data_IF_812012569557
#
_entry.id   IF_812012569557
#
_cell.length_a   1.000
_cell.length_b   1.000
_cell.length_c   1.000
_cell.angle_alpha   90.00
_cell.angle_beta   90.00
_cell.angle_gamma   90.00
#
_symmetry.space_group_name_H-M   'P 1'
#
loop_
_entity.id
_entity.type
_entity.pdbx_description
1 polymer ?
#
# COMPACT_ATOMS: atom_id res chain seq x y z
N UNK A 1 -50.97 20.74 -32.02
CA UNK A 1 -49.86 20.14 -31.69
C UNK A 1 -48.68 21.24 -31.75
N UNK A 2 -47.92 22.07 -30.63
CA UNK A 2 -46.77 22.36 -30.36
C UNK A 2 -46.09 22.57 -28.60
N UNK A 3 -45.76 21.37 -28.61
CA UNK A 3 -44.62 21.08 -27.81
C UNK A 3 -44.23 22.39 -26.66
N UNK A 4 -44.48 21.92 -25.48
CA UNK A 4 -43.68 22.54 -24.12
C UNK A 4 -42.73 22.29 -23.58
N UNK A 5 -41.38 21.86 -24.62
CA UNK A 5 -40.01 21.43 -24.25
C UNK A 5 -39.00 21.95 -24.32
N UNK A 6 -39.15 23.40 -24.48
CA UNK A 6 -37.63 24.44 -24.61
C UNK A 6 -37.18 24.72 -23.39
N UNK A 7 -37.60 25.16 -22.37
CA UNK A 7 -37.33 26.10 -21.33
C UNK A 7 -36.16 25.17 -20.07
N UNK A 8 -35.89 23.91 -20.50
CA UNK A 8 -35.50 23.49 -19.06
C UNK A 8 -33.96 23.10 -19.72
N UNK A 9 -33.74 23.29 -21.07
CA UNK A 9 -32.41 23.02 -21.85
C UNK A 9 -31.62 24.17 -21.66
N UNK A 10 -32.02 25.46 -21.30
CA UNK A 10 -31.05 26.40 -21.55
C UNK A 10 -30.46 27.42 -19.67
N UNK A 11 -30.74 26.34 -19.32
CA UNK A 11 -29.39 26.35 -17.82
C UNK A 11 -28.54 25.02 -17.60
N UNK A 12 -28.37 24.68 -18.99
CA UNK A 12 -27.38 23.53 -19.08
C UNK A 12 -26.07 24.03 -19.78
N UNK A 13 -26.12 25.33 -20.66
CA UNK A 13 -25.53 25.61 -21.68
C UNK A 13 -24.14 26.95 -21.85
N UNK A 14 -24.49 27.40 -20.64
CA UNK A 14 -24.06 28.81 -19.95
C UNK A 14 -23.03 28.60 -18.84
N UNK A 15 -22.35 27.35 -19.03
CA UNK A 15 -21.05 27.04 -17.98
C UNK A 15 -20.13 26.34 -18.80
N UNK A 16 -19.98 26.24 -19.62
CA UNK A 16 -19.40 25.53 -20.94
C UNK A 16 -17.62 26.51 -21.12
N UNK A 17 -18.01 27.77 -21.07
CA UNK A 17 -17.26 28.69 -21.82
C UNK A 17 -16.52 29.59 -21.42
N UNK A 18 -16.62 29.40 -19.92
CA UNK A 18 -15.27 30.11 -19.36
C UNK A 18 -14.67 29.55 -18.10
N UNK A 19 -13.69 28.41 -18.92
CA UNK A 19 -12.31 28.19 -18.57
C UNK A 19 -11.77 29.35 -18.36
N UNK A 20 -11.88 30.74 -17.45
CA UNK A 20 -10.73 31.31 -17.48
C UNK A 20 -9.59 30.51 -16.84
N UNK A 21 -8.43 30.67 -17.55
CA UNK A 21 -7.36 29.72 -16.34
C UNK A 21 -7.43 30.86 -14.97
N UNK A 22 -7.70 29.92 -14.27
CA UNK A 22 -7.31 30.09 -13.07
C UNK A 22 -5.68 30.29 -13.04
N UNK A 23 -4.99 31.63 -13.52
CA UNK A 23 -4.04 32.15 -13.36
C UNK A 23 -3.09 31.92 -11.73
N UNK A 24 -2.92 30.84 -11.33
CA UNK A 24 -1.97 29.85 -10.82
C UNK A 24 -0.78 31.17 -10.95
N UNK A 25 -0.27 31.63 -9.98
CA UNK A 25 0.80 32.28 -10.38
C UNK A 25 1.75 31.93 -10.92
N UNK A 26 2.79 31.46 -12.11
CA UNK A 26 3.57 30.50 -12.32
C UNK A 26 4.77 30.77 -11.82
N UNK A 27 4.32 29.81 -11.20
CA UNK A 27 5.63 29.24 -10.11
C UNK A 27 6.58 28.34 -11.29
N UNK A 28 7.94 28.53 -10.79
CA UNK A 28 8.50 27.41 -11.93
C UNK A 28 8.69 25.87 -11.81
N UNK A 29 6.71 25.72 -12.39
CA UNK A 29 6.84 24.07 -12.72
C UNK A 29 7.87 23.72 -13.14
N UNK A 30 7.97 22.87 -12.11
CA UNK A 30 9.07 21.30 -12.86
C UNK A 30 7.77 20.21 -12.70
N UNK A 31 7.90 19.53 -13.65
CA UNK A 31 7.24 17.93 -13.87
C UNK A 31 8.23 16.53 -13.88
N UNK A 32 8.15 15.81 -13.45
CA UNK A 32 8.64 13.99 -13.64
C UNK A 32 7.65 13.19 -14.00
N UNK A 33 8.27 11.96 -14.78
CA UNK A 33 7.62 10.80 -15.03
C UNK A 33 8.40 9.97 -13.96
N UNK A 34 6.92 8.94 -13.16
CA UNK A 34 7.75 8.31 -12.43
C UNK A 34 6.71 6.93 -12.48
N UNK A 35 7.04 6.06 -13.13
CA UNK A 35 6.82 4.73 -12.92
C UNK A 35 7.16 3.75 -11.72
N UNK A 36 6.17 3.16 -10.79
CA UNK A 36 6.26 2.11 -9.52
C UNK A 36 5.53 0.91 -10.76
N UNK A 37 6.74 0.21 -10.03
CA UNK A 37 6.77 -1.27 -10.49
C UNK A 37 7.24 -2.77 -9.98
N UNK A 38 6.78 -3.73 -9.87
CA UNK A 38 8.11 -5.00 -9.34
C UNK A 38 9.06 -4.96 -9.89
N UNK A 39 9.90 -5.32 -8.93
CA UNK A 39 11.51 -5.12 -9.49
C UNK A 39 12.45 -6.48 -8.58
N UNK A 40 13.47 -6.23 -8.71
CA UNK A 40 14.59 -7.60 -7.94
C UNK A 40 16.05 -6.53 -7.45
N UNK A 41 16.57 -7.10 -6.32
CA UNK A 41 17.86 -6.74 -6.19
C UNK A 41 18.67 -8.51 -6.11
N UNK A 42 20.08 -8.28 -6.11
CA UNK A 42 20.72 -9.51 -5.89
C UNK A 42 21.43 -8.88 -4.67
N UNK A 43 21.17 -9.88 -3.39
CA UNK A 43 22.35 -9.35 -2.26
C UNK A 43 24.00 -9.69 -2.36
N UNK A 44 24.96 -9.20 -1.78
CA UNK A 44 26.56 -9.70 -1.82
C UNK A 44 26.49 -11.13 -1.72
N UNK A 45 25.81 -12.12 -1.32
CA UNK A 45 25.70 -13.79 -1.28
C UNK A 45 24.96 -14.18 -2.64
N UNK A 46 24.27 -13.55 -3.55
CA UNK A 46 24.59 -13.88 -4.72
C UNK A 46 22.39 -14.29 -4.24
N UNK A 47 21.30 -14.08 -3.40
CA UNK A 47 19.96 -14.22 -3.21
C UNK A 47 19.62 -13.34 -4.17
N UNK A 48 18.75 -13.31 -4.84
CA UNK A 48 17.58 -12.57 -5.56
C UNK A 48 16.33 -12.32 -4.88
N UNK A 49 16.22 -11.09 -4.34
CA UNK A 49 15.31 -10.13 -3.32
C UNK A 49 14.31 -9.51 -4.05
N UNK A 50 12.87 -9.74 -4.17
CA UNK A 50 11.72 -9.55 -4.58
C UNK A 50 11.88 -7.99 -4.33
N UNK A 51 11.57 -6.68 -5.03
CA UNK A 51 12.00 -5.80 -4.61
C UNK A 51 10.78 -5.16 -5.55
N UNK A 52 10.16 -3.35 -5.00
CA UNK A 52 9.03 -2.90 -5.86
C UNK A 52 10.34 -1.14 -5.98
N UNK A 53 10.07 -0.59 -7.10
CA UNK A 53 10.82 0.25 -7.12
C UNK A 53 10.04 1.54 -8.33
N UNK A 54 10.68 2.87 -7.88
CA UNK A 54 9.93 3.67 -8.84
C UNK A 54 11.27 4.30 -9.37
N UNK A 55 10.61 3.95 -11.00
CA UNK A 55 11.94 4.21 -12.42
C UNK A 55 11.17 5.60 -12.99
N UNK A 56 12.14 6.08 -13.38
CA UNK A 56 12.29 7.35 -14.44
C UNK A 56 11.36 6.92 -15.89
N UNK A 57 10.14 7.83 -16.04
CA UNK A 57 9.82 8.22 -17.52
C UNK A 57 11.17 8.72 -18.21
N UNK A 58 10.04 9.54 -19.63
CA UNK A 58 10.58 10.20 -20.38
C UNK A 58 10.47 12.12 -19.71
N UNK A 59 11.84 12.37 -19.86
CA UNK A 59 11.67 13.93 -19.51
C UNK A 59 10.78 14.85 -19.96
N UNK A 60 10.08 15.48 -19.33
CA UNK A 60 8.95 15.96 -19.65
C UNK A 60 9.62 17.51 -20.49
N UNK A 61 9.33 17.86 -21.74
CA UNK A 61 9.35 18.91 -22.26
C UNK A 61 9.01 20.11 -21.32
N UNK A 62 9.83 21.05 -21.16
CA UNK A 62 10.07 22.51 -20.32
C UNK A 62 10.35 22.22 -19.34
N UNK A 63 10.18 21.20 -18.77
CA UNK A 63 10.52 20.72 -17.15
C UNK A 63 11.91 20.73 -17.41
N UNK A 64 13.10 21.26 -16.20
CA UNK A 64 14.27 21.58 -15.95
C UNK A 64 14.81 20.47 -14.56
N UNK A 65 14.09 19.60 -14.09
CA UNK A 65 14.06 18.76 -13.17
C UNK A 65 14.30 17.91 -13.80
N UNK A 66 15.08 17.13 -12.79
CA UNK A 66 15.88 15.46 -13.52
C UNK A 66 15.35 14.40 -12.33
N UNK A 67 15.27 13.13 -12.92
CA UNK A 67 14.91 12.04 -12.68
C UNK A 67 15.96 10.77 -12.61
N UNK A 68 16.95 10.05 -11.69
CA UNK A 68 17.59 9.80 -11.95
C UNK A 68 17.46 8.62 -10.98
N UNK A 69 18.17 7.19 -11.61
CA UNK A 69 18.31 5.97 -10.59
C UNK A 69 19.63 6.43 -9.80
N UNK A 70 19.21 6.57 -8.51
CA UNK A 70 20.35 6.89 -7.31
C UNK A 70 21.54 6.18 -7.12
N UNK A 71 21.52 4.71 -7.72
CA UNK A 71 22.80 3.81 -8.07
C UNK A 71 22.77 3.55 -9.47
N UNK A 72 23.66 4.60 -10.36
CA UNK A 72 23.38 4.44 -12.25
C UNK A 72 23.85 2.23 -12.21
N UNK A 73 24.52 2.15 -11.12
CA UNK A 73 25.57 0.88 -11.82
C UNK A 73 24.64 -0.40 -11.66
N UNK A 74 23.49 -0.29 -10.39
CA UNK A 74 22.64 -0.85 -10.32
C UNK A 74 21.14 -1.17 -11.77
N UNK A 75 21.27 0.51 -11.77
CA UNK A 75 20.05 0.62 -13.21
C UNK A 75 20.33 0.12 -14.42
N UNK A 76 21.57 0.11 -14.45
CA UNK A 76 22.70 -0.53 -15.47
C UNK A 76 22.78 -1.73 -15.83
N UNK A 77 22.50 -2.71 -14.48
CA UNK A 77 22.31 -3.93 -14.25
C UNK A 77 20.94 -4.26 -13.99
N UNK A 78 20.01 -3.51 -14.70
CA UNK A 78 18.56 -3.76 -14.83
C UNK A 78 17.93 -4.66 -13.38
N UNK A 79 18.58 -3.95 -12.21
CA UNK A 79 18.19 -3.94 -10.60
C UNK A 79 17.39 -2.66 -9.94
N UNK A 80 17.06 -3.35 -8.63
CA UNK A 80 16.32 -2.07 -8.29
C UNK A 80 17.26 -1.25 -7.84
N UNK A 81 17.08 -0.02 -7.74
CA UNK A 81 17.41 1.38 -7.14
C UNK A 81 16.46 2.27 -6.53
N UNK A 82 16.50 3.29 -5.83
CA UNK A 82 15.68 4.39 -5.45
C UNK A 82 16.20 5.21 -6.59
N UNK A 83 15.52 6.04 -6.49
CA UNK A 83 15.26 7.68 -7.53
C UNK A 83 15.88 8.78 -6.71
N UNK A 84 16.67 9.37 -7.63
CA UNK A 84 16.82 10.85 -7.04
C UNK A 84 16.40 11.83 -8.22
N UNK A 85 15.06 12.69 -7.59
CA UNK A 85 14.86 13.63 -8.30
C UNK A 85 15.43 14.85 -7.87
N UNK A 86 15.99 15.57 -8.90
CA UNK A 86 16.16 16.84 -8.65
C UNK A 86 15.93 17.92 -9.25
N UNK A 87 15.50 19.08 -8.72
CA UNK A 87 14.57 19.99 -8.54
C UNK A 87 15.40 21.52 -8.46
N UNK A 88 15.21 22.45 -9.71
CA UNK A 88 16.03 23.57 -9.45
C UNK A 88 15.56 24.10 -8.66
N UNK A 89 16.29 25.12 -7.74
CA UNK A 89 15.87 25.84 -6.54
C UNK A 89 15.62 27.09 -7.13
N UNK A 90 14.19 27.99 -7.57
CA UNK A 90 13.85 28.94 -7.71
C UNK A 90 14.66 30.38 -7.46
N UNK A 91 15.60 31.14 -7.79
CA UNK A 91 15.90 32.01 -7.47
C UNK A 91 14.93 33.67 -6.89
N UNK A 92 14.02 32.98 -7.37
CA UNK A 92 12.37 34.44 -6.66
C UNK A 92 11.54 33.47 -7.15
N UNK A 93 10.38 33.67 -5.66
CA UNK A 93 9.40 32.95 -5.16
C UNK A 93 9.40 31.13 -5.25
N UNK A 94 8.48 30.50 -5.00
CA UNK A 94 8.32 28.88 -5.17
C UNK A 94 8.70 28.05 -6.11
N UNK A 95 9.09 27.10 -6.50
CA UNK A 95 9.33 26.19 -6.81
C UNK A 95 8.23 25.25 -6.83
N UNK A 96 7.43 24.85 -7.78
CA UNK A 96 5.81 23.58 -8.27
C UNK A 96 6.91 22.39 -8.73
N UNK A 97 6.39 21.37 -8.03
CA UNK A 97 7.03 19.92 -9.11
C UNK A 97 5.56 19.30 -8.77
N UNK A 98 5.76 18.61 -9.90
CA UNK A 98 4.51 17.77 -10.84
C UNK A 98 5.16 16.65 -10.63
N UNK A 99 4.95 15.21 -9.83
CA UNK A 99 4.66 13.56 -10.48
C UNK A 99 4.10 13.12 -11.06
N UNK A 100 4.01 12.93 -12.34
CA UNK A 100 3.22 12.05 -12.84
C UNK A 100 3.62 10.73 -12.38
N UNK A 101 2.50 10.18 -11.39
CA UNK A 101 2.94 8.91 -11.27
C UNK A 101 2.34 8.18 -11.52
N UNK A 102 2.96 6.65 -12.75
CA UNK A 102 2.09 5.97 -13.36
C UNK A 102 2.33 4.36 -11.96
N UNK A 103 1.65 3.85 -12.13
CA UNK A 103 1.34 2.48 -10.91
C UNK A 103 0.99 1.32 -11.73
N UNK A 104 2.51 0.54 -12.02
CA UNK A 104 2.83 -0.79 -12.67
C UNK A 104 2.58 -2.03 -11.51
N UNK A 105 2.21 -1.92 -10.19
CA UNK A 105 2.16 -2.99 -9.23
C UNK A 105 0.96 -3.77 -9.57
N UNK A 106 1.31 -4.57 -10.37
CA UNK A 106 0.51 -5.58 -11.53
C UNK A 106 1.11 -7.32 -10.84
N UNK A 107 0.61 -7.91 -10.47
CA UNK A 107 0.96 -9.31 -10.04
C UNK A 107 0.31 -10.03 -10.47
N UNK A 108 0.80 -11.12 -11.31
CA UNK A 108 0.00 -12.21 -12.23
C UNK A 108 -0.22 -13.55 -11.03
N UNK A 109 -1.23 -13.98 -10.11
CA UNK A 109 -1.11 -14.94 -10.20
C UNK A 109 0.07 -16.18 -11.01
N UNK A 110 0.13 -17.53 -10.61
CA UNK A 110 0.81 -18.54 -11.10
C UNK A 110 -0.69 -19.49 -11.34
N UNK A 111 -0.85 -19.73 -12.78
CA UNK A 111 -2.26 -20.69 -13.46
C UNK A 111 -3.33 -19.69 -13.25
N UNK A 112 -3.50 -18.64 -13.22
CA UNK A 112 -4.11 -17.71 -13.43
C UNK A 112 -4.47 -16.06 -14.61
N UNK A 113 -5.12 -15.76 -15.02
CA UNK A 113 -4.94 -14.35 -15.97
C UNK A 113 -5.15 -13.10 -15.15
N UNK A 114 -5.77 -13.62 -14.03
CA UNK A 114 -5.98 -12.15 -12.94
C UNK A 114 -5.08 -11.47 -13.37
N UNK A 115 -5.06 -10.19 -12.64
CA UNK A 115 -4.00 -9.37 -12.41
C UNK A 115 -4.58 -9.14 -10.83
N UNK A 116 -3.58 -9.42 -9.52
CA UNK A 116 -3.83 -8.34 -8.42
C UNK A 116 -3.13 -6.86 -8.63
N UNK A 117 -3.78 -6.36 -8.64
CA UNK A 117 -3.10 -4.51 -8.06
C UNK A 117 -2.77 -4.42 -7.08
N UNK A 118 -1.82 -3.53 -6.63
CA UNK A 118 -1.15 -2.81 -5.44
C UNK A 118 -1.33 -1.47 -5.63
N UNK A 119 -2.45 -0.27 -4.97
CA UNK A 119 -2.09 0.91 -4.99
C UNK A 119 -0.98 1.57 -4.21
N UNK A 120 -0.46 2.42 -4.76
CA UNK A 120 0.40 3.37 -4.06
C UNK A 120 0.33 5.21 -4.09
N UNK A 121 1.36 5.59 -3.27
CA UNK A 121 1.10 6.54 -3.45
C UNK A 121 2.59 7.33 -3.34
N UNK A 122 2.66 8.62 -3.16
CA UNK A 122 4.11 9.50 -2.79
C UNK A 122 3.88 10.37 -1.59
N UNK A 123 5.07 10.50 -0.78
CA UNK A 123 4.68 11.46 0.60
C UNK A 123 6.41 12.01 -0.15
N UNK A 124 6.60 12.99 0.54
CA UNK A 124 8.10 13.18 0.54
C UNK A 124 8.06 14.40 2.18
N UNK A 125 8.92 13.59 2.51
CA UNK A 125 8.84 13.73 3.96
C UNK A 125 9.47 15.28 4.33
N UNK A 126 8.48 16.33 5.03
CA UNK A 126 8.79 17.65 5.03
C UNK A 126 8.03 18.50 3.71
N UNK A 127 7.80 17.84 2.56
CA UNK A 127 7.30 18.57 1.59
C UNK A 127 5.38 18.60 1.75
N UNK A 128 4.60 19.62 2.10
CA UNK A 128 3.32 19.37 1.43
C UNK A 128 2.86 19.63 0.50
N UNK A 129 2.39 18.48 -0.15
CA UNK A 129 1.95 18.28 -1.39
C UNK A 129 1.50 16.73 -1.67
N UNK A 130 1.41 16.38 -3.29
CA UNK A 130 0.56 15.08 -3.06
C UNK A 130 -0.52 14.55 -2.84
N UNK A 131 -1.05 15.51 -1.85
CA UNK A 131 -2.79 15.13 -0.81
C UNK A 131 -2.37 15.03 0.19
N UNK A 132 -1.19 15.33 0.76
CA UNK A 132 -0.91 15.18 2.23
C UNK A 132 -2.04 15.94 2.53
N UNK A 133 -3.04 15.80 3.65
CA UNK A 133 -3.19 17.00 4.27
C UNK A 133 -4.45 17.35 3.87
N UNK A 134 -4.78 16.44 2.48
CA UNK A 134 -6.12 17.16 2.09
C UNK A 134 -7.16 15.77 1.95
N UNK A 135 -8.17 16.05 3.30
CA UNK A 135 -8.60 14.68 3.47
C UNK A 135 -9.56 13.83 2.56
N UNK A 136 -9.99 14.69 1.81
CA UNK A 136 -10.79 14.19 0.83
C UNK A 136 -9.96 13.19 -0.43
N UNK A 137 -8.68 13.45 -0.37
CA UNK A 137 -7.45 12.53 -0.92
C UNK A 137 -6.98 11.32 -0.48
N UNK A 138 -6.67 11.38 0.55
CA UNK A 138 -6.52 9.96 1.69
C UNK A 138 -7.24 9.17 1.65
N UNK A 139 -6.80 7.84 1.38
CA UNK A 139 -7.68 6.58 1.07
C UNK A 139 -7.50 5.73 2.57
N UNK A 140 -8.97 4.97 3.10
CA UNK A 140 -8.82 4.39 4.61
C UNK A 140 -9.71 3.95 4.41
N UNK A 141 -9.25 1.89 4.99
CA UNK A 141 -9.71 0.78 5.37
C UNK A 141 -10.75 0.14 6.30
N UNK A 142 -11.84 0.27 6.40
CA UNK A 142 -12.69 -0.01 7.48
C UNK A 142 -12.14 -0.40 8.50
N UNK A 143 -12.52 -0.17 9.78
CA UNK A 143 -11.63 -0.86 10.64
C UNK A 143 -11.91 -2.26 10.79
N UNK A 144 -11.22 -3.26 11.36
CA UNK A 144 -12.00 -4.62 11.96
C UNK A 144 -13.39 -4.47 12.90
N UNK A 145 -13.74 -5.28 12.86
CA UNK A 145 -15.22 -5.35 13.55
C UNK A 145 -15.02 -6.00 14.99
N UNK A 146 -15.07 -4.94 16.12
CA UNK A 146 -14.94 -4.88 17.38
C UNK A 146 -16.18 -5.48 18.20
N UNK A 147 -17.69 -5.61 17.38
CA UNK A 147 -18.67 -5.71 17.83
C UNK A 147 -18.54 -7.20 19.22
N UNK A 148 -17.87 -7.87 18.71
CA UNK A 148 -17.56 -9.14 20.27
C UNK A 148 -16.58 -9.29 20.82
N UNK A 149 -15.59 -8.24 20.20
CA UNK A 149 -13.69 -8.09 20.29
C UNK A 149 -13.81 -8.22 22.75
N UNK A 150 -15.05 -7.95 23.36
CA UNK A 150 -15.49 -7.97 24.76
C UNK A 150 -16.57 -9.10 25.18
N UNK A 151 -17.06 -9.33 23.97
CA UNK A 151 -18.45 -10.24 24.11
C UNK A 151 -18.28 -11.39 25.12
N UNK A 152 -16.61 -11.74 25.34
CA UNK A 152 -16.35 -12.60 26.80
C UNK A 152 -15.68 -12.20 27.41
N UNK A 153 -16.15 -11.54 28.91
CA UNK A 153 -15.15 -11.75 29.84
C UNK A 153 -14.13 -12.53 29.64
N UNK A 154 -12.86 -12.57 29.98
CA UNK A 154 -11.79 -13.34 29.66
C UNK A 154 -11.40 -13.83 31.36
N UNK A 155 -12.50 -13.32 32.35
CA UNK A 155 -12.01 -13.63 33.63
C UNK A 155 -12.90 -14.38 34.25
N UNK A 156 -12.80 -15.26 34.99
CA UNK A 156 -13.96 -15.95 34.88
C UNK A 156 -15.33 -15.84 36.40
N UNK A 157 -14.66 -14.80 37.10
CA UNK A 157 -15.79 -13.74 37.71
C UNK A 157 -16.68 -12.89 37.37
N UNK A 158 -16.45 -12.54 36.11
CA UNK A 158 -17.18 -11.42 35.87
C UNK A 158 -18.16 -12.51 34.64
N UNK A 159 -18.22 -13.80 34.17
CA UNK A 159 -19.94 -13.97 33.72
C UNK A 159 -19.47 -15.45 34.41
N UNK A 160 -20.20 -16.30 35.49
CA UNK A 160 -20.81 -17.19 35.97
C UNK A 160 -21.50 -18.21 35.05
N UNK A 161 -21.96 -17.57 34.28
CA UNK A 161 -22.78 -18.43 33.18
C UNK A 161 -21.83 -19.27 32.12
N UNK A 162 -20.95 -18.44 31.42
CA UNK A 162 -20.19 -19.58 30.37
C UNK A 162 -18.93 -19.95 30.93
N UNK A 163 -18.92 -21.28 31.03
CA UNK A 163 -17.27 -21.83 31.43
C UNK A 163 -16.22 -21.64 30.33
N UNK A 164 -14.86 -21.43 31.44
CA UNK A 164 -13.95 -21.21 30.34
C UNK A 164 -13.49 -22.00 28.67
N UNK A 165 -13.27 -21.39 27.78
CA UNK A 165 -13.44 -22.23 26.71
C UNK A 165 -14.55 -22.35 25.33
N UNK A 166 -15.82 -21.74 26.24
CA UNK A 166 -16.81 -21.84 25.44
C UNK A 166 -16.99 -20.37 24.48
N UNK A 167 -17.02 -20.76 23.32
CA UNK A 167 -17.19 -19.49 22.75
C UNK A 167 -18.57 -18.61 22.52
N UNK A 168 -18.68 -17.81 22.94
CA UNK A 168 -19.85 -16.88 23.39
C UNK A 168 -20.73 -16.25 21.82
N UNK A 169 -21.94 -16.64 21.81
CA UNK A 169 -22.38 -16.69 20.41
C UNK A 169 -23.55 -15.38 20.39
N UNK A 170 -23.19 -14.66 21.57
CA UNK A 170 -23.68 -12.95 21.70
C UNK A 170 -22.27 -12.20 22.57
N UNK A 171 -23.05 -11.00 22.81
CA UNK A 171 -22.38 -10.11 23.49
C UNK A 171 -22.91 -9.78 24.92
N UNK A 172 -22.13 -10.84 26.02
CA UNK A 172 -22.59 -10.98 27.30
C UNK A 172 -22.96 -9.78 27.99
N UNK A 173 -21.54 -9.29 27.77
CA UNK A 173 -20.85 -8.30 28.70
C UNK A 173 -20.98 -6.90 29.28
N UNK A 174 -21.98 -6.48 28.20
CA UNK A 174 -22.55 -5.27 27.96
C UNK A 174 -21.10 -4.02 27.71
N UNK A 175 -20.25 -4.57 27.74
CA UNK A 175 -19.12 -4.06 27.24
C UNK A 175 -19.28 -3.23 25.57
N UNK A 176 -19.52 -2.37 25.28
CA UNK A 176 -19.60 -1.80 23.76
C UNK A 176 -17.79 -1.31 23.24
N UNK A 177 -17.15 -1.76 22.76
CA UNK A 177 -16.05 -1.00 22.70
C UNK A 177 -16.29 0.04 22.22
N UNK A 178 -15.18 1.78 22.32
CA UNK A 178 -15.21 2.26 21.50
C UNK A 178 -15.53 2.15 20.10
N UNK A 179 -16.06 2.68 19.44
CA UNK A 179 -16.21 3.07 17.77
C UNK A 179 -15.10 3.22 17.39
N UNK A 180 -13.98 2.35 16.78
CA UNK A 180 -13.25 2.80 15.88
C UNK A 180 -13.54 3.17 14.68
N UNK A 181 -12.53 4.42 14.37
CA UNK A 181 -12.56 5.25 13.04
C UNK A 181 -12.25 4.59 11.85
N UNK A 182 -12.04 4.89 10.35
CA UNK A 182 -11.38 4.53 9.32
C UNK A 182 -9.76 4.12 10.27
N UNK A 183 -9.16 2.70 9.31
CA UNK A 183 -7.71 2.65 9.64
C UNK A 183 -6.96 3.32 8.89
N UNK A 184 -6.34 4.34 8.36
CA UNK A 184 -5.77 4.71 7.12
C UNK A 184 -4.49 4.15 6.44
N UNK A 185 -5.09 4.10 5.41
CA UNK A 185 -4.60 3.13 4.00
C UNK A 185 -3.15 4.15 3.51
N UNK A 186 -3.99 5.09 2.72
CA UNK A 186 -2.76 6.13 2.35
C UNK A 186 -3.10 7.57 3.15
N UNK A 187 -1.69 8.18 3.28
CA UNK A 187 -0.95 9.39 4.09
C UNK A 187 -1.42 10.55 2.84
N UNK A 188 -1.54 10.33 1.75
CA UNK A 188 -1.62 11.05 0.17
C UNK A 188 -2.61 10.53 -0.68
N UNK A 189 -2.43 11.45 -1.78
CA UNK A 189 -3.06 10.41 -2.77
C UNK A 189 -3.10 9.29 -3.67
N UNK A 190 -3.61 8.35 -3.43
CA UNK A 190 -3.44 7.02 -3.76
C UNK A 190 -3.62 6.60 -5.36
N UNK A 191 -2.84 6.14 -5.86
CA UNK A 191 -2.98 5.69 -7.33
C UNK A 191 -3.49 4.59 -7.61
N UNK A 192 -4.33 3.98 -8.41
CA UNK A 192 -5.00 2.31 -8.72
C UNK A 192 -3.70 1.97 -9.47
N UNK A 193 -3.71 0.58 -8.96
CA UNK A 193 -2.88 -0.43 -9.78
C UNK A 193 -3.35 -0.53 -11.22
N UNK A 194 -2.48 -0.44 -12.39
CA UNK A 194 -2.59 -0.11 -13.52
C UNK A 194 -3.14 1.07 -14.13
N UNK A 195 -3.11 2.45 -13.35
CA UNK A 195 -3.15 3.70 -13.46
C UNK A 195 -2.49 4.41 -13.31
N UNK A 196 -2.71 6.16 -13.83
CA UNK A 196 -1.86 6.98 -13.64
C UNK A 196 -2.34 8.27 -12.94
N UNK A 197 -1.76 9.09 -12.31
CA UNK A 197 -2.16 10.29 -11.84
C UNK A 197 -1.38 11.25 -11.64
N UNK A 198 -1.29 12.72 -11.74
CA UNK A 198 -0.53 13.88 -11.34
C UNK A 198 -0.60 14.14 -9.70
N UNK A 199 0.23 14.23 -9.12
CA UNK A 199 0.63 14.30 -7.73
C UNK A 199 1.36 15.79 -7.77
N UNK A 200 1.06 16.96 -7.09
CA UNK A 200 1.44 18.37 -7.02
C UNK A 200 1.81 18.64 -5.78
N UNK A 201 3.05 19.32 -5.52
CA UNK A 201 3.55 19.94 -4.36
C UNK A 201 4.22 21.32 -5.18
N UNK A 202 2.71 22.85 -4.38
CA UNK A 202 2.46 23.63 -5.34
C UNK A 202 4.06 24.69 -4.29
N UNK A 203 4.72 24.34 -3.78
CA UNK A 203 5.43 25.21 -2.98
C UNK A 203 6.92 24.14 -2.17
N UNK A 204 7.57 24.02 -2.83
CA UNK A 204 8.62 22.80 -2.53
C UNK A 204 9.86 24.31 -1.96
N UNK A 205 10.04 23.76 -0.31
CA UNK A 205 11.43 24.26 0.32
C UNK A 205 12.42 23.70 -0.09
N UNK A 206 13.36 24.56 -0.11
CA UNK A 206 15.21 23.64 -0.48
C UNK A 206 15.47 22.86 0.10
N UNK A 207 16.27 21.92 -0.32
CA UNK A 207 16.67 21.32 1.07
C UNK A 207 16.42 19.47 0.43
N UNK A 208 16.99 18.84 1.10
CA UNK A 208 17.34 16.91 0.22
C UNK A 208 16.36 16.14 1.54
N UNK A 209 15.41 15.74 0.45
CA UNK A 209 14.28 15.03 1.27
C UNK A 209 14.52 13.76 0.97
N UNK A 210 13.72 12.76 1.72
CA UNK A 210 13.04 11.07 1.52
C UNK A 210 11.29 11.51 0.78
N UNK A 211 11.59 10.56 0.14
CA UNK A 211 10.72 10.29 -0.93
C UNK A 211 10.28 8.65 -0.58
N UNK A 212 8.84 8.39 0.26
CA UNK A 212 8.68 7.13 -0.28
C UNK A 212 7.41 6.95 -0.17
N UNK A 213 6.78 5.91 -0.27
CA UNK A 213 5.20 5.31 -0.48
C UNK A 213 4.55 6.01 0.90
N UNK A 214 3.03 6.78 0.50
CA UNK A 214 2.52 7.14 1.31
C UNK A 214 1.28 5.99 1.74
N UNK A 215 0.89 5.08 0.88
CA UNK A 215 0.38 3.77 1.20
C UNK A 215 0.91 2.83 1.54
N UNK A 216 0.34 2.52 2.81
CA UNK A 216 0.80 0.92 3.86
C UNK A 216 2.45 1.22 3.98
N UNK A 217 3.01 2.21 4.29
CA UNK A 217 4.50 2.29 4.08
C UNK A 217 5.10 1.31 5.14
N UNK A 218 4.49 0.80 5.98
CA UNK A 218 5.02 -0.73 7.30
C UNK A 218 5.44 -1.75 5.92
N UNK A 219 5.02 -1.73 4.69
CA UNK A 219 5.02 -2.72 3.63
C UNK A 219 5.91 -2.36 2.28
N UNK A 220 5.18 -1.00 1.60
CA UNK A 220 5.72 -0.52 0.12
C UNK A 220 7.23 0.24 0.26
N UNK A 221 7.41 0.84 1.62
CA UNK A 221 8.71 1.43 2.03
C UNK A 221 9.66 0.15 2.14
N UNK A 222 9.84 -0.97 2.86
CA UNK A 222 10.61 -2.03 3.19
C UNK A 222 10.51 -2.82 1.77
N UNK A 223 9.72 -2.87 1.03
CA UNK A 223 9.75 -3.07 -0.36
C UNK A 223 10.05 -2.33 -1.77
N UNK A 224 10.78 -1.16 -0.98
CA UNK A 224 11.63 -0.56 -2.07
C UNK A 224 11.23 0.87 -2.62
N UNK A 225 9.88 1.17 -2.01
CA UNK A 225 9.23 2.55 -2.95
C UNK A 225 9.41 3.44 -2.07
N UNK A 226 10.84 3.92 -2.89
CA UNK A 226 11.47 4.44 -1.55
C UNK A 226 12.12 5.39 -2.81
N UNK A 227 13.05 7.01 -2.68
CA UNK A 227 13.89 7.41 -2.89
C UNK A 227 13.91 9.03 -2.71
N UNK A 228 14.32 10.08 -3.26
CA UNK A 228 14.81 11.16 -2.69
C UNK A 228 14.56 12.39 -3.57
N UNK A 229 14.29 13.55 -3.01
CA UNK A 229 13.95 14.90 -3.49
C UNK A 229 15.08 15.75 -3.22
N UNK A 230 15.91 16.54 -3.88
CA UNK A 230 16.95 17.15 -4.01
C UNK A 230 16.57 18.80 -4.40
N UNK A 231 16.02 19.90 -3.66
CA UNK A 231 15.74 20.84 -4.06
C UNK A 231 17.23 21.94 -4.01
N UNK A 232 17.65 21.64 -4.98
CA UNK A 232 18.81 22.88 -4.70
C UNK A 232 19.36 23.69 -6.10
N UNK A 233 19.99 24.66 -6.26
CA UNK A 233 21.04 25.21 -7.30
C UNK A 233 22.23 24.17 -7.40
N UNK A 234 22.04 23.30 -8.35
CA UNK A 234 23.08 22.26 -8.72
C UNK A 234 24.71 23.06 -9.05
N UNK A 235 25.57 22.39 -8.81
CA UNK A 235 26.80 22.95 -9.69
C UNK A 235 27.03 22.71 -11.17
N UNK A 236 27.57 23.52 -11.73
CA UNK A 236 27.82 23.73 -13.04
C UNK A 236 28.60 24.34 -13.67
N UNK A 237 29.69 23.35 -13.87
CA UNK A 237 30.94 23.37 -14.43
C UNK A 237 32.32 23.85 -13.38
N UNK A 238 32.37 25.51 -13.51
CA UNK A 238 33.25 25.60 -12.35
C UNK A 238 32.41 26.82 -10.96
N UNK A 239 31.25 26.79 -11.35
CA UNK A 239 29.92 27.41 -10.61
C UNK A 239 29.88 26.52 -9.25
N UNK A 240 29.77 26.68 -8.27
CA UNK A 240 29.06 26.10 -7.38
C UNK A 240 27.97 26.64 -7.14
N UNK A 241 27.43 24.82 -6.78
CA UNK A 241 25.88 24.94 -6.55
C UNK A 241 25.54 25.67 -5.00
N UNK A 242 24.46 25.29 -5.12
CA UNK A 242 23.92 26.59 -3.44
C UNK A 242 22.68 25.62 -2.40
N UNK A 243 23.51 25.15 -1.78
CA UNK A 243 22.61 23.74 -0.78
C UNK A 243 21.31 24.81 -0.02
N UNK A 244 22.02 26.15 0.60
CA UNK A 244 20.52 26.53 1.47
C UNK A 244 21.27 27.88 0.45
N UNK A 245 19.88 28.81 -0.07
CA UNK A 245 20.30 29.82 -0.21
C UNK A 245 20.17 31.20 1.09
N UNK A 246 20.86 32.17 1.25
CA UNK A 246 21.72 33.09 1.70
C UNK A 246 20.08 33.77 2.40
N UNK A 247 20.18 34.15 3.77
CA UNK A 247 18.73 34.82 4.37
C UNK A 247 19.01 35.88 4.64
N UNK A 248 18.44 37.04 4.70
CA UNK A 248 18.39 38.14 6.01
C UNK A 248 17.58 37.87 7.29
N UNK A 249 18.04 37.88 8.25
CA UNK A 249 17.16 37.83 9.23
C UNK A 249 17.48 38.55 9.95
N UNK A 250 16.10 39.00 11.50
CA UNK A 250 16.27 39.82 12.12
C UNK A 250 18.13 40.26 13.15
N UNK A 251 18.53 39.05 13.08
CA UNK A 251 19.89 38.86 13.74
C UNK A 251 21.27 39.27 12.72
N UNK A 252 20.80 39.70 11.37
CA UNK A 252 21.59 40.12 10.04
C UNK A 252 22.00 39.02 9.13
N UNK A 253 22.55 39.30 8.09
CA UNK A 253 22.28 38.28 6.78
C UNK A 253 23.30 37.05 6.85
N UNK A 254 22.59 35.75 7.19
CA UNK A 254 23.06 34.68 6.91
C UNK A 254 23.52 33.94 5.63
N UNK A 255 25.40 34.08 5.02
CA UNK A 255 25.57 33.49 3.90
C UNK A 255 24.63 32.03 3.36
N UNK A 256 24.77 32.19 1.80
CA UNK A 256 24.53 31.04 1.30
C UNK A 256 25.35 30.17 1.53
N UNK A 257 24.98 28.74 1.78
CA UNK A 257 26.16 27.53 1.72
C UNK A 257 26.05 27.52 0.96
N UNK A 258 27.43 26.52 -0.34
CA UNK A 258 27.57 26.59 -1.53
C UNK A 258 28.37 25.27 -1.36
N UNK A 259 28.60 24.46 -2.73
CA UNK A 259 29.21 23.37 -2.82
C UNK A 259 29.86 23.07 -4.40
N UNK A 260 30.73 22.14 -4.48
CA UNK A 260 31.42 21.91 -5.64
C UNK A 260 30.99 20.79 -6.07
N UNK A 261 30.38 19.70 -5.34
CA UNK A 261 30.19 18.92 -5.73
C UNK A 261 28.96 18.12 -4.42
N UNK A 262 27.92 16.96 -5.22
CA UNK A 262 26.82 16.41 -5.10
C UNK A 262 27.11 14.82 -4.79
N UNK A 263 26.84 14.52 -3.87
CA UNK A 263 26.34 12.76 -3.61
C UNK A 263 25.15 12.51 -3.37
N UNK A 264 24.30 12.18 -3.93
CA UNK A 264 22.99 12.11 -2.73
C UNK A 264 23.42 10.17 -2.28
N UNK A 265 22.80 10.14 -0.85
CA UNK A 265 22.56 8.81 -0.39
C UNK A 265 21.95 8.73 0.11
N UNK A 266 21.49 7.66 0.38
CA UNK A 266 20.08 6.78 0.83
C UNK A 266 20.48 5.74 1.23
N UNK A 267 19.99 5.47 2.66
CA UNK A 267 20.80 3.66 3.36
C UNK A 267 18.46 3.20 3.85
N UNK A 268 18.63 2.30 3.54
CA UNK A 268 17.41 1.58 3.86
C UNK A 268 18.41 0.07 3.80
N UNK A 269 17.43 -0.89 4.92
CA UNK A 269 17.44 -2.05 4.95
C UNK A 269 16.91 -3.32 3.99
N UNK A 270 17.01 -4.17 3.94
CA UNK A 270 16.45 -4.61 2.49
C UNK A 270 16.54 -6.31 3.57
N UNK A 271 14.83 -7.10 3.83
CA UNK A 271 14.84 -8.12 4.79
C UNK A 271 14.52 -9.39 3.64
N UNK A 272 15.23 -10.08 2.96
CA UNK A 272 14.91 -11.25 2.02
C UNK A 272 13.75 -12.24 2.61
N UNK A 273 13.26 -12.09 3.90
CA UNK A 273 12.25 -13.12 4.03
C UNK A 273 10.89 -12.21 4.08
N UNK A 274 10.84 -11.44 4.89
CA UNK A 274 9.87 -9.97 4.50
C UNK A 274 9.37 -10.13 2.81
N UNK A 275 10.15 -9.44 2.06
CA UNK A 275 10.41 -8.97 1.00
C UNK A 275 9.52 -10.29 -0.03
N UNK A 276 9.99 -11.39 0.11
CA UNK A 276 9.73 -12.63 -0.61
C UNK A 276 8.06 -13.03 -0.13
N UNK A 277 8.25 -13.06 1.63
CA UNK A 277 6.48 -12.98 2.02
C UNK A 277 5.79 -12.39 1.50
N UNK A 278 5.96 -10.76 1.25
CA UNK A 278 4.99 -10.22 0.52
C UNK A 278 4.40 -10.56 -0.79
N UNK A 279 6.10 -10.39 -1.50
CA UNK A 279 6.18 -11.04 -3.10
C UNK A 279 5.04 -12.38 -3.31
N UNK A 280 5.49 -13.49 -2.36
CA UNK A 280 4.40 -14.54 -2.46
C UNK A 280 2.52 -13.93 -2.31
N UNK A 281 2.20 -13.52 -0.80
CA UNK A 281 1.01 -12.71 -1.19
C UNK A 281 0.70 -12.17 -2.04
N UNK A 282 1.25 -11.15 -2.31
CA UNK A 282 0.50 -10.24 -3.67
C UNK A 282 0.49 -11.52 -5.31
N UNK A 283 1.18 -12.42 -4.89
CA UNK A 283 1.36 -13.36 -5.96
C UNK A 283 0.19 -14.22 -5.59
N UNK A 284 -0.87 -14.46 -4.39
CA UNK A 284 -2.19 -15.34 -3.92
C UNK A 284 -3.25 -15.13 -4.43
N UNK A 285 -4.07 -16.11 -5.49
CA UNK A 285 -5.24 -15.87 -6.33
C UNK A 285 -6.13 -14.88 -5.05
N UNK A 286 -6.69 -13.97 -5.94
CA UNK A 286 -7.91 -13.01 -5.10
C UNK A 286 -7.28 -12.15 -3.85
N UNK A 287 -6.20 -12.21 -4.41
CA UNK A 287 -5.50 -11.12 -3.30
C UNK A 287 -5.67 -9.34 -3.37
N UNK A 288 -6.40 -8.89 -2.15
CA UNK A 288 -6.85 -7.66 -2.27
C UNK A 288 -6.05 -6.93 -1.04
N UNK A 289 -5.33 -5.97 -0.99
CA UNK A 289 -4.90 -4.95 0.29
C UNK A 289 -5.89 -4.39 0.90
N UNK A 290 -7.11 -4.86 0.74
CA UNK A 290 -8.13 -4.41 1.51
C UNK A 290 -8.73 -5.72 2.32
N UNK A 291 -8.08 -6.61 2.21
CA UNK A 291 -8.90 -8.20 2.89
C UNK A 291 -7.85 -8.01 4.05
N UNK A 292 -8.28 -6.60 4.87
CA UNK A 292 -7.68 -6.95 6.49
C UNK A 292 -8.19 -8.61 6.68
N UNK A 293 -6.86 -9.42 6.93
CA UNK A 293 -6.56 -10.93 7.28
C UNK A 293 -7.41 -10.78 9.00
N UNK A 294 -9.35 -11.06 8.36
CA UNK A 294 -9.91 -11.85 9.39
C UNK A 294 -8.76 -12.99 9.69
N UNK A 295 -8.47 -13.28 10.82
CA UNK A 295 -8.21 -14.78 11.47
C UNK A 295 -9.01 -15.59 11.29
N UNK A 296 -10.11 -15.83 10.03
CA UNK A 296 -10.92 -16.74 10.13
C UNK A 296 -10.45 -18.03 10.22
N UNK A 297 -11.23 -18.33 11.40
CA UNK A 297 -10.79 -19.84 12.14
C UNK A 297 -10.56 -20.61 10.97
N UNK A 298 -9.25 -21.49 11.43
CA UNK A 298 -8.71 -23.00 10.86
C UNK A 298 -9.39 -24.12 11.81
N UNK A 299 -9.73 -24.79 11.09
CA UNK A 299 -10.41 -25.84 11.90
C UNK A 299 -9.25 -26.15 12.67
N UNK A 300 -8.73 -26.57 13.83
CA UNK A 300 -7.81 -27.60 14.63
C UNK A 300 -7.44 -28.39 15.05
N UNK A 301 -8.93 -29.22 15.28
CA UNK A 301 -9.16 -30.42 15.36
C UNK A 301 -10.63 -30.97 15.09
N UNK A 302 -10.69 -31.95 14.53
CA UNK A 302 -11.76 -33.04 14.31
C UNK A 302 -12.01 -33.92 15.65
N UNK A 303 -12.79 -33.67 16.18
CA UNK A 303 -13.28 -34.45 17.56
C UNK A 303 -14.50 -35.49 17.02
N UNK A 304 -14.27 -36.88 17.12
CA UNK A 304 -15.07 -37.86 16.74
C UNK A 304 -16.27 -38.49 18.00
N UNK A 305 -17.05 -37.90 18.10
CA UNK A 305 -18.22 -38.41 19.11
C UNK A 305 -18.91 -39.85 18.83
N UNK A 306 -18.81 -39.97 17.75
CA UNK A 306 -19.38 -41.51 17.29
C UNK A 306 -18.26 -41.97 16.26
N UNK A 307 -17.92 -42.74 16.54
CA UNK A 307 -17.23 -43.53 15.17
C UNK A 307 -18.02 -44.71 14.63
N UNK A 308 -19.33 -44.77 14.12
CA UNK A 308 -20.32 -46.27 13.56
C UNK A 308 -19.48 -47.16 13.72
N UNK A 309 -19.67 -48.22 12.65
CA UNK A 309 -19.53 -49.56 12.86
C UNK A 309 -19.84 -50.02 11.93
N UNK A 310 -19.28 -51.15 11.45
CA UNK A 310 -19.04 -52.35 10.12
C UNK A 310 -18.23 -51.26 8.72
N UNK A 311 -17.08 -51.01 9.38
CA UNK A 311 -16.23 -50.40 8.09
C UNK A 311 -15.81 -51.38 7.87
N UNK A 312 -15.41 -51.55 6.32
CA UNK A 312 -14.98 -52.59 5.73
C UNK A 312 -13.63 -51.80 4.79
N UNK A 313 -13.69 -50.42 4.64
CA UNK A 313 -12.45 -49.86 4.39
C UNK A 313 -12.80 -48.19 4.65
N UNK A 314 -11.57 -47.54 4.91
CA UNK A 314 -12.54 -46.28 4.92
C UNK A 314 -12.96 -45.29 4.29
N UNK A 315 -13.99 -44.27 5.22
CA UNK A 315 -14.56 -43.41 4.39
C UNK A 315 -14.09 -42.14 3.74
N UNK A 316 -14.76 -41.82 3.02
CA UNK A 316 -14.08 -40.65 2.41
C UNK A 316 -14.80 -38.89 3.19
N UNK A 317 -13.78 -38.26 3.87
CA UNK A 317 -13.93 -37.73 5.19
C UNK A 317 -14.23 -36.15 4.05
N UNK A 318 -15.77 -35.78 4.24
CA UNK A 318 -15.86 -34.13 3.36
C UNK A 318 -16.37 -33.25 4.03
N UNK A 319 -15.22 -32.23 4.38
CA UNK A 319 -15.48 -30.91 4.89
C UNK A 319 -16.07 -30.04 4.04
N UNK A 320 -17.02 -29.29 4.90
CA UNK A 320 -18.30 -28.15 4.00
C UNK A 320 -16.79 -27.16 3.23
N UNK A 321 -17.71 -26.48 2.19
CA UNK A 321 -16.45 -25.02 1.87
C UNK A 321 -16.67 -24.45 3.05
N UNK A 322 -15.93 -23.44 3.06
CA UNK A 322 -16.11 -22.20 3.83
C UNK A 322 -17.04 -20.97 3.45
N UNK A 323 -18.09 -20.07 4.09
CA UNK A 323 -18.74 -19.61 3.58
C UNK A 323 -18.28 -18.54 2.81
N UNK A 324 -17.26 -18.14 2.17
CA UNK A 324 -16.78 -17.47 2.11
C UNK A 324 -15.34 -17.51 0.73
N UNK A 325 -14.30 -16.66 0.24
CA UNK A 325 -13.18 -16.67 -0.22
C UNK A 325 -12.31 -17.55 0.50
N UNK A 326 -12.31 -18.54 1.52
CA UNK A 326 -11.82 -19.64 1.79
C UNK A 326 -11.17 -20.60 1.65
N UNK A 327 -10.40 -21.21 2.03
CA UNK A 327 -9.66 -22.54 1.66
C UNK A 327 -10.12 -23.36 2.42
N UNK A 328 -10.48 -24.94 1.74
CA UNK A 328 -11.67 -25.71 2.18
C UNK A 328 -10.56 -26.77 2.63
N UNK A 329 -10.90 -26.87 4.01
CA UNK A 329 -10.11 -27.89 4.89
C UNK A 329 -10.08 -29.03 4.18
N UNK A 330 -9.29 -30.34 4.60
CA UNK A 330 -8.89 -31.60 4.08
C UNK A 330 -8.27 -32.51 5.14
N UNK A 331 -9.14 -33.62 5.21
CA UNK A 331 -8.84 -34.64 6.37
C UNK A 331 -8.98 -35.94 5.86
N UNK A 332 -8.55 -37.10 6.71
CA UNK A 332 -8.56 -38.30 6.46
C UNK A 332 -9.17 -39.09 8.02
N UNK A 333 -10.03 -40.11 7.65
CA UNK A 333 -10.12 -40.86 8.57
C UNK A 333 -9.37 -42.48 8.59
N UNK A 334 -9.03 -42.00 10.24
CA UNK A 334 -8.21 -43.88 10.71
C UNK A 334 -9.11 -44.73 11.20
N UNK A 335 -9.18 -46.01 10.65
CA UNK A 335 -10.28 -46.73 10.40
C UNK A 335 -9.74 -48.48 10.80
N UNK A 336 -10.25 -48.89 12.14
CA UNK A 336 -10.20 -50.41 12.41
C UNK A 336 -11.57 -51.10 11.81
N UNK A 337 -12.14 -51.39 12.76
CA UNK A 337 -13.79 -51.89 12.96
C UNK A 337 -15.00 -50.45 13.34
N UNK A 338 -13.82 -49.71 13.51
CA UNK A 338 -15.13 -48.07 14.04
C UNK A 338 -13.57 -47.39 13.45
N UNK A 339 -14.56 -45.89 12.96
CA UNK A 339 -13.76 -44.95 12.75
C UNK A 339 -13.33 -44.56 14.51
N UNK A 340 -11.46 -44.67 14.46
CA UNK A 340 -10.63 -44.08 15.75
C UNK A 340 -9.78 -42.79 15.34
N UNK A 341 -10.02 -41.97 14.37
CA UNK A 341 -9.47 -41.17 14.38
C UNK A 341 -9.73 -40.00 13.34
N UNK A 342 -10.02 -38.90 13.29
CA UNK A 342 -9.84 -38.16 11.81
C UNK A 342 -9.08 -37.09 12.12
N UNK A 343 -7.60 -37.26 11.34
CA UNK A 343 -6.47 -36.90 10.40
C UNK A 343 -6.45 -35.48 9.92
N UNK A 344 -6.78 -34.51 10.49
CA UNK A 344 -6.69 -32.68 9.67
C UNK A 344 -5.27 -32.70 8.86
N UNK A 345 -5.28 -33.17 7.06
CA UNK A 345 -4.53 -33.05 6.59
C UNK A 345 -4.31 -31.38 6.51
N UNK A 346 -5.14 -30.38 6.48
CA UNK A 346 -5.11 -29.26 6.10
C UNK A 346 -6.28 -28.55 6.64
N UNK A 347 -6.53 -27.31 7.79
CA UNK A 347 -7.09 -26.95 8.33
C UNK A 347 -7.66 -25.80 7.58
N UNK A 348 -7.53 -25.24 6.29
CA UNK A 348 -8.31 -24.72 5.88
C UNK A 348 -8.37 -23.26 6.25
N UNK A 349 -8.77 -22.54 5.54
CA UNK A 349 -9.16 -21.09 6.25
C UNK A 349 -10.45 -20.24 6.12
N UNK A 350 -10.91 -19.31 6.46
CA UNK A 350 -12.46 -18.84 6.45
C UNK A 350 -13.48 -19.65 6.81
N UNK A 351 -12.96 -20.31 7.74
CA UNK A 351 -14.16 -21.09 8.66
C UNK A 351 -14.75 -20.06 9.66
N UNK A 352 -16.53 -20.54 9.57
CA UNK A 352 -16.74 -19.29 10.64
C UNK A 352 -17.74 -20.98 11.34
N UNK A 353 -18.36 -20.21 12.63
CA UNK A 353 -18.29 -21.07 13.68
C UNK A 353 -19.18 -22.22 13.85
N UNK A 354 -19.67 -22.51 12.46
CA UNK A 354 -20.66 -23.60 11.79
C UNK A 354 -19.79 -24.38 10.53
N UNK A 355 -19.35 -25.46 10.75
CA UNK A 355 -18.56 -26.26 9.94
C UNK A 355 -19.30 -27.87 10.06
N UNK A 356 -20.09 -28.47 8.96
CA UNK A 356 -20.35 -29.76 8.94
C UNK A 356 -19.29 -30.54 7.95
N UNK A 357 -18.70 -31.56 8.90
CA UNK A 357 -18.16 -32.89 8.31
C UNK A 357 -18.92 -33.86 8.38
N UNK A 358 -18.72 -34.58 7.22
CA UNK A 358 -19.57 -36.11 6.67
C UNK A 358 -18.69 -36.99 6.59
N UNK A 359 -18.92 -38.64 6.76
CA UNK A 359 -17.98 -39.18 6.51
C UNK A 359 -18.94 -40.63 5.83
#
# INVERSE_FOLDING_TARGET
>A
MQTKSFKAILKSTALALAILPFAAAAFGQQTVNLTAGPTTTTMPDGTTVPMWGYSCGTAVTGSTATCAALNPAAATAGTWSPVVITVPAASAGATALTINLTNNLLFTPAGTATQNGVPTSIVILGQVGGGLGQLSQRTSTTPPDHSLAQGCPTWFIADPNTPPGVPCTANDSGAIPPTQGPRVQSFSTEVAAGSAASLAWPALVPGTYLLESGTHPSIQVPMGLIGMLVVTTVPAGTTAGTAYPGATTAAGAVPAVTYNAELPLEFSEIDPVQNKAVDAAVRTPGFTEANTRTMGGAIGSIAVTSGGSGYTSNPTVTISAPGGTGTTATATADVGAVITGVTLTSGGSGYATTTTVTL
#
